data_IF_895943364492
#
_entry.id   IF_895943364492
#
_cell.length_a   1.000
_cell.length_b   1.000
_cell.length_c   1.000
_cell.angle_alpha   90.00
_cell.angle_beta   90.00
_cell.angle_gamma   90.00
#
_symmetry.space_group_name_H-M   'P 1'
#
loop_
_entity.id
_entity.type
_entity.pdbx_description
1 polymer ?
#
# COMPACT_ATOMS: atom_id res chain seq x y z
N UNK A 1 6.02 -8.41 9.44
CA UNK A 1 6.20 -8.29 8.89
C UNK A 1 8.11 -8.69 9.61
N UNK A 2 7.29 -7.59 11.34
CA UNK A 2 8.14 -7.68 12.26
C UNK A 2 8.05 -8.47 13.75
N UNK A 3 7.18 -9.30 13.22
CA UNK A 3 6.90 -10.27 14.33
C UNK A 3 7.84 -11.14 14.88
N UNK A 4 8.48 -11.01 16.05
CA UNK A 4 9.19 -12.16 16.74
C UNK A 4 9.22 -13.50 16.34
N UNK A 5 7.82 -13.80 15.94
CA UNK A 5 7.56 -15.32 15.74
C UNK A 5 7.98 -15.44 14.48
N UNK A 6 8.63 -14.65 13.09
CA UNK A 6 9.09 -14.80 12.32
C UNK A 6 10.76 -15.31 12.38
N UNK A 7 10.82 -16.17 10.88
CA UNK A 7 12.32 -16.72 10.88
C UNK A 7 13.18 -15.57 11.04
N UNK A 8 14.55 -16.09 11.73
CA UNK A 8 15.71 -15.10 11.63
C UNK A 8 16.17 -14.42 10.65
N UNK A 9 16.86 -15.43 9.42
CA UNK A 9 16.59 -15.02 8.44
C UNK A 9 15.70 -14.01 7.34
N UNK A 10 14.18 -14.60 7.87
CA UNK A 10 13.52 -13.19 7.25
C UNK A 10 13.66 -11.67 7.65
N UNK A 11 13.90 -11.91 9.48
CA UNK A 11 14.04 -10.55 10.01
C UNK A 11 15.20 -9.64 9.92
N UNK A 12 16.48 -10.64 9.59
CA UNK A 12 17.66 -10.27 8.72
C UNK A 12 17.42 -9.20 8.29
N UNK A 13 16.72 -10.14 6.67
CA UNK A 13 16.57 -9.71 5.40
C UNK A 13 15.30 -8.31 5.58
N UNK A 14 14.29 -7.86 6.77
CA UNK A 14 13.80 -7.02 6.37
C UNK A 14 14.15 -6.11 7.69
N UNK A 15 15.37 -6.22 8.50
CA UNK A 15 15.76 -5.30 9.65
C UNK A 15 15.40 -3.77 9.62
N UNK A 16 16.09 -3.24 8.06
CA UNK A 16 15.45 -1.90 8.08
C UNK A 16 14.29 -1.47 8.13
N UNK A 17 13.38 -2.46 7.33
CA UNK A 17 12.01 -2.06 7.54
C UNK A 17 11.51 -2.11 8.75
N UNK A 18 12.02 -2.86 9.15
CA UNK A 18 11.33 -2.83 10.93
C UNK A 18 11.89 -1.94 11.73
N UNK A 19 13.01 -1.36 11.70
CA UNK A 19 13.33 -0.24 12.70
C UNK A 19 12.44 0.97 11.79
N UNK A 20 12.03 1.36 10.69
CA UNK A 20 11.15 2.04 9.94
C UNK A 20 9.57 1.90 10.80
N UNK A 21 8.90 0.50 10.86
CA UNK A 21 8.05 0.21 11.38
C UNK A 21 8.02 0.90 12.59
N UNK A 22 8.74 0.56 13.72
CA UNK A 22 8.92 0.59 14.79
C UNK A 22 8.93 2.36 14.93
N UNK A 23 9.65 3.18 14.08
CA UNK A 23 9.46 4.76 14.84
C UNK A 23 8.07 5.19 14.03
N UNK A 24 7.60 4.69 13.43
CA UNK A 24 6.08 4.87 12.45
C UNK A 24 4.54 4.60 14.23
N UNK A 25 5.04 3.40 14.61
CA UNK A 25 4.23 3.07 15.76
C UNK A 25 4.55 4.05 17.20
N UNK A 26 5.42 4.51 17.02
CA UNK A 26 6.16 5.49 18.14
C UNK A 26 5.88 6.83 17.84
N UNK A 27 5.30 7.18 16.80
CA UNK A 27 4.51 8.31 16.29
C UNK A 27 5.63 9.11 15.86
N UNK A 28 6.54 9.21 15.09
CA UNK A 28 7.65 10.03 14.39
C UNK A 28 6.94 10.58 13.56
N UNK A 29 6.37 12.10 13.64
CA UNK A 29 5.83 13.07 12.73
C UNK A 29 7.01 13.64 12.06
N UNK A 30 7.80 13.43 12.12
CA UNK A 30 9.36 14.13 11.37
C UNK A 30 9.56 12.70 9.88
N UNK A 31 9.83 11.31 10.53
CA UNK A 31 9.58 10.27 9.59
C UNK A 31 8.19 10.53 8.60
N UNK A 32 6.93 10.50 9.01
CA UNK A 32 5.66 11.04 8.44
C UNK A 32 5.38 11.87 7.49
N UNK A 33 6.33 12.99 8.33
CA UNK A 33 6.44 13.93 7.40
C UNK A 33 6.76 13.89 6.15
N UNK A 34 8.43 13.38 6.19
CA UNK A 34 9.22 12.89 5.05
C UNK A 34 8.22 12.09 4.22
N UNK A 35 7.92 10.88 4.51
CA UNK A 35 7.52 10.04 3.65
C UNK A 35 6.12 10.53 3.01
N UNK A 36 5.20 11.34 3.41
CA UNK A 36 4.00 11.91 3.39
C UNK A 36 4.35 12.98 2.11
N UNK A 37 6.01 14.03 2.03
CA UNK A 37 6.24 15.49 1.31
C UNK A 37 6.57 14.31 -0.10
N UNK A 38 7.77 12.72 0.10
CA UNK A 38 7.94 12.11 -0.93
C UNK A 38 6.80 11.50 -1.23
N UNK A 39 5.76 11.14 -1.07
CA UNK A 39 4.85 10.26 -1.93
C UNK A 39 3.85 11.77 -2.85
N UNK A 40 3.59 12.51 -2.43
CA UNK A 40 3.12 13.52 -2.84
C UNK A 40 3.94 14.26 -4.14
N UNK A 41 5.21 14.45 -3.92
CA UNK A 41 5.75 14.38 -4.97
C UNK A 41 5.90 13.87 -6.31
N UNK A 42 6.06 12.80 -5.78
CA UNK A 42 5.99 11.75 -7.16
C UNK A 42 4.53 11.27 -7.31
N UNK A 43 3.69 11.55 -6.56
CA UNK A 43 2.27 11.75 -7.26
C UNK A 43 2.52 12.89 -8.28
N UNK A 44 2.72 13.88 -8.51
CA UNK A 44 3.26 15.15 -8.59
C UNK A 44 3.71 14.69 -10.15
N UNK A 45 5.00 13.94 -10.14
CA UNK A 45 5.65 13.69 -11.15
C UNK A 45 4.84 12.70 -11.92
N UNK A 46 4.14 12.11 -11.65
CA UNK A 46 3.75 10.88 -12.10
C UNK A 46 2.28 11.81 -13.00
N UNK A 47 1.84 12.78 -12.69
CA UNK A 47 0.84 13.65 -13.18
C UNK A 47 -1.03 12.74 -12.78
N UNK A 48 -0.76 11.97 -11.19
CA UNK A 48 -1.96 11.56 -10.43
C UNK A 48 -2.84 12.50 -10.07
N UNK A 49 -3.65 12.99 -10.82
CA UNK A 49 -4.97 14.00 -9.94
C UNK A 49 -5.92 13.32 -8.87
N UNK A 50 -5.68 11.95 -9.33
CA UNK A 50 -6.91 11.20 -7.98
C UNK A 50 -5.90 9.64 -7.50
N UNK A 51 -6.07 9.16 -6.55
CA UNK A 51 -5.80 7.82 -5.95
C UNK A 51 -6.69 7.61 -4.87
N UNK A 52 -6.59 6.42 -4.92
CA UNK A 52 -7.24 5.33 -3.90
C UNK A 52 -5.86 4.92 -2.98
N UNK A 53 -5.94 4.57 -1.79
CA UNK A 53 -4.84 4.43 -0.86
C UNK A 53 -6.42 3.18 0.19
N UNK A 54 -5.25 1.93 0.50
CA UNK A 54 -5.41 1.21 1.22
C UNK A 54 -4.47 0.67 2.20
N UNK A 55 -5.01 0.22 3.12
CA UNK A 55 -4.04 -0.96 3.80
C UNK A 55 -4.61 -1.38 5.02
N UNK A 56 -3.96 -1.79 5.86
CA UNK A 56 -4.40 -3.05 7.08
C UNK A 56 -4.46 -2.20 7.94
N UNK A 57 -5.14 -2.63 9.19
CA UNK A 57 -5.68 -1.33 10.58
C UNK A 57 -4.49 -1.00 10.88
N UNK A 58 -3.41 -1.19 10.93
CA UNK A 58 -1.73 -0.93 11.36
C UNK A 58 -1.54 0.68 11.35
N UNK A 59 -1.42 0.94 9.74
CA UNK A 59 -1.26 1.86 9.20
C UNK A 59 -2.10 3.15 9.04
N UNK A 60 -3.21 3.03 9.46
CA UNK A 60 -4.20 4.22 9.61
C UNK A 60 -3.94 5.00 9.94
N UNK A 61 -2.47 5.52 10.91
CA UNK A 61 -2.22 6.89 11.53
C UNK A 61 -1.52 7.21 10.17
N UNK A 62 -0.62 6.39 9.18
CA UNK A 62 -0.19 7.11 7.98
C UNK A 62 -0.68 7.30 7.10
N UNK A 63 -1.96 6.52 6.61
CA UNK A 63 -2.65 6.67 5.47
C UNK A 63 -3.42 8.27 5.73
N UNK A 64 -4.03 8.21 7.14
CA UNK A 64 -4.79 10.02 7.73
C UNK A 64 -3.73 10.67 7.31
N UNK A 65 -2.38 10.62 7.71
CA UNK A 65 -1.32 11.78 7.42
C UNK A 65 -1.18 12.05 5.92
N UNK A 66 -1.53 11.00 4.96
CA UNK A 66 -1.01 11.39 3.71
C UNK A 66 -2.42 11.82 3.24
N UNK A 67 -4.17 11.97 3.62
CA UNK A 67 -4.93 12.06 3.28
C UNK A 67 -5.12 13.65 3.67
N UNK A 68 -4.28 13.99 4.16
CA UNK A 68 -4.59 14.95 4.87
C UNK A 68 -3.36 16.40 4.25
N UNK A 69 -2.37 15.74 3.62
CA UNK A 69 -1.40 16.49 2.88
C UNK A 69 -1.80 15.79 1.11
N UNK A 70 -2.56 14.85 0.99
CA UNK A 70 -2.75 14.91 -0.70
C UNK A 70 -4.11 14.63 -0.58
N UNK A 71 -5.07 15.67 -0.47
CA UNK A 71 -6.73 15.42 -0.60
C UNK A 71 -7.71 14.65 -1.62
N UNK A 72 -6.57 14.16 -2.31
CA UNK A 72 -7.20 13.78 -3.59
C UNK A 72 -7.11 12.08 -3.63
N UNK A 73 -6.60 11.82 -2.55
CA UNK A 73 -6.49 10.25 -2.00
C UNK A 73 -8.05 9.72 -1.52
N UNK A 74 -8.24 9.23 -1.93
CA UNK A 74 -9.86 8.20 -1.10
C UNK A 74 -9.45 6.82 -0.67
N UNK A 75 -10.38 6.48 0.30
CA UNK A 75 -9.88 5.47 1.36
C UNK A 75 -11.17 4.41 1.08
N UNK A 76 -11.34 3.68 1.88
CA UNK A 76 -12.06 2.56 2.04
C UNK A 76 -13.71 2.81 2.91
N UNK A 77 -13.07 4.24 3.28
CA UNK A 77 -14.56 4.92 3.80
C UNK A 77 -15.17 5.69 2.57
N UNK A 78 -14.65 6.29 1.81
CA UNK A 78 -15.22 7.16 0.60
C UNK A 78 -15.64 6.30 0.07
N UNK A 79 -14.93 5.32 -0.33
CA UNK A 79 -15.54 3.97 -1.01
C UNK A 79 -16.91 3.28 -0.80
N UNK A 80 -17.13 2.86 0.78
CA UNK A 80 -17.89 2.65 1.86
C UNK A 80 -19.17 3.64 1.60
N UNK A 81 -18.96 4.97 1.38
CA UNK A 81 -20.01 5.90 1.60
C UNK A 81 -20.60 6.15 0.05
N UNK A 82 -19.72 5.87 -1.11
CA UNK A 82 -19.88 5.53 -2.50
C UNK A 82 -20.92 4.50 -2.69
N UNK A 83 -20.62 3.59 -1.83
CA UNK A 83 -21.63 2.15 -2.33
C UNK A 83 -22.87 2.89 -1.63
N UNK A 84 -23.21 2.74 -0.13
CA UNK A 84 -24.43 3.27 -0.08
C UNK A 84 -24.93 4.64 -0.34
N UNK A 85 -24.69 5.34 -1.21
CA UNK A 85 -25.19 6.27 -2.02
C UNK A 85 -25.64 6.21 -3.11
N UNK A 86 -24.63 5.48 -3.85
CA UNK A 86 -25.06 5.51 -5.49
C UNK A 86 -24.97 4.75 -5.62
N UNK A 87 -24.58 2.87 -5.40
CA UNK A 87 -25.02 1.77 -5.40
C UNK A 87 -25.65 1.13 -4.06
N UNK A 88 -26.89 1.39 -4.11
CA UNK A 88 -27.87 1.30 -2.30
C UNK A 88 -27.84 -0.19 -2.81
N UNK A 89 -28.31 -0.84 -3.87
CA UNK A 89 -28.61 -2.18 -4.74
C UNK A 89 -27.42 -3.48 -4.28
N UNK A 90 -26.19 -2.99 -4.06
CA UNK A 90 -25.14 -3.38 -3.47
C UNK A 90 -24.46 -3.29 -2.24
N UNK A 91 -24.56 -2.60 -1.35
CA UNK A 91 -24.88 -2.69 -0.05
C UNK A 91 -24.38 -4.25 0.41
N UNK A 92 -24.32 -4.84 -0.10
CA UNK A 92 -23.93 -6.75 0.11
C UNK A 92 -22.71 -6.73 0.32
N UNK A 93 -22.17 -5.80 -0.56
CA UNK A 93 -20.41 -5.54 -0.69
C UNK A 93 -19.95 -5.09 -0.03
N UNK A 94 -20.44 -4.43 1.77
CA UNK A 94 -20.21 -3.96 2.75
C UNK A 94 -20.39 -5.03 3.92
N UNK A 95 -20.99 -6.39 3.36
CA UNK A 95 -21.69 -6.76 4.64
C UNK A 95 -20.19 -7.92 5.33
N UNK A 96 -19.18 -8.13 4.38
CA UNK A 96 -17.75 -8.82 4.90
C UNK A 96 -16.67 -7.67 4.41
N UNK A 97 -15.41 -7.84 5.19
CA UNK A 97 -14.35 -6.97 4.81
C UNK A 97 -13.55 -7.86 3.50
N UNK A 98 -13.99 -9.30 3.57
CA UNK A 98 -13.44 -10.17 2.20
C UNK A 98 -13.92 -9.75 0.87
N UNK A 99 -15.57 -9.33 0.57
CA UNK A 99 -15.85 -8.27 -0.55
C UNK A 99 -15.52 -7.27 -0.51
N UNK A 100 -15.32 -6.49 0.66
CA UNK A 100 -14.74 -5.08 0.33
C UNK A 100 -12.99 -4.63 -0.36
N UNK A 101 -12.41 -5.93 0.56
CA UNK A 101 -11.06 -6.20 0.27
C UNK A 101 -11.18 -6.47 -0.98
N UNK A 102 -11.74 -7.51 -2.09
CA UNK A 102 -11.84 -7.79 -3.27
C UNK A 102 -11.82 -6.87 -4.13
N UNK A 103 -13.00 -5.64 -4.05
CA UNK A 103 -13.37 -4.72 -4.52
C UNK A 103 -12.17 -3.91 -3.96
N UNK A 104 -11.54 -3.83 -3.32
CA UNK A 104 -10.06 -2.70 -3.51
C UNK A 104 -9.39 -3.31 -4.22
N UNK A 105 -8.97 -4.56 -4.75
CA UNK A 105 -7.84 -5.15 -5.22
C UNK A 105 -8.41 -5.14 -6.58
N UNK A 106 -9.39 -5.19 -7.04
CA UNK A 106 -10.27 -4.49 -8.47
C UNK A 106 -9.82 -3.48 -9.18
N UNK A 107 -9.74 -1.82 -7.77
CA UNK A 107 -9.95 -0.48 -7.58
C UNK A 107 -8.24 -0.59 -8.26
N UNK A 108 -7.54 -1.06 -7.52
CA UNK A 108 -6.09 -1.14 -7.63
C UNK A 108 -5.41 -1.98 -9.08
N UNK A 109 -6.15 -3.04 -9.24
CA UNK A 109 -5.61 -3.59 -10.74
C UNK A 109 -6.19 -3.42 -11.79
N UNK A 110 -7.52 -2.35 -11.71
CA UNK A 110 -7.52 -1.05 -13.42
C UNK A 110 -7.05 -0.03 -13.01
N UNK A 111 -6.27 0.27 -12.18
CA UNK A 111 -5.97 1.94 -11.56
C UNK A 111 -4.82 1.75 -13.09
N UNK A 112 -4.46 3.45 -13.33
CA UNK A 112 -3.57 3.77 -14.16
C UNK A 112 -1.78 3.64 -13.91
N UNK A 113 -1.68 3.51 -12.69
CA UNK A 113 -0.68 3.19 -11.91
C UNK A 113 -0.83 2.48 -10.68
N UNK A 114 -0.04 1.39 -10.29
CA UNK A 114 -0.20 0.79 -9.22
C UNK A 114 0.94 1.03 -8.50
N UNK A 115 1.16 1.49 -7.18
CA UNK A 115 2.21 2.06 -5.92
C UNK A 115 1.64 0.83 -4.96
N UNK A 116 2.67 -0.66 -4.59
CA UNK A 116 2.39 -1.54 -3.97
C UNK A 116 3.38 -1.26 -2.90
N UNK A 117 2.99 -2.34 -1.56
CA UNK A 117 3.31 -2.56 -1.10
C UNK A 117 4.94 -3.44 -1.00
N UNK A 118 5.67 -3.79 -0.53
CA UNK A 118 6.52 -5.36 -1.12
C UNK A 118 6.27 -6.07 0.20
N UNK A 119 6.21 -7.13 0.02
CA UNK A 119 5.68 -8.26 0.80
C UNK A 119 4.77 -8.36 1.46
N UNK A 120 3.65 -7.72 1.07
CA UNK A 120 2.36 -7.62 1.21
C UNK A 120 1.39 -8.85 0.36
N UNK A 121 1.29 -10.02 0.87
CA UNK A 121 0.17 -10.76 -0.09
C UNK A 121 -0.46 -10.52 -0.63
N UNK A 122 -1.41 -9.47 -0.10
CA UNK A 122 -2.24 -8.34 -1.44
C UNK A 122 -2.18 -8.10 -2.06
N UNK A 123 -1.20 -7.27 -2.30
CA UNK A 123 -0.18 -6.37 -3.14
C UNK A 123 0.50 -7.34 -4.31
N UNK A 124 0.79 -8.85 -3.87
CA UNK A 124 1.25 -9.27 -4.40
C UNK A 124 0.08 -10.02 -5.46
N UNK A 125 -1.12 -10.51 -4.75
CA UNK A 125 -2.26 -10.61 -5.91
C UNK A 125 -2.59 -9.31 -6.72
N UNK A 126 -2.47 -8.48 -6.82
CA UNK A 126 -2.93 -7.17 -7.81
C UNK A 126 -1.78 -7.21 -8.66
N UNK A 127 -0.12 -6.98 -7.65
CA UNK A 127 0.46 -6.82 -9.19
C UNK A 127 0.53 -8.12 -9.88
N UNK A 128 0.44 -9.17 -9.82
CA UNK A 128 -0.10 -10.30 -10.44
C UNK A 128 -0.55 -10.33 -11.99
N UNK A 129 -2.03 -9.86 -11.49
CA UNK A 129 -3.23 -9.74 -12.22
C UNK A 129 -2.67 -8.81 -13.27
N UNK A 130 -2.28 -8.03 -12.53
CA UNK A 130 -1.48 -6.33 -13.77
C UNK A 130 -0.75 -7.21 -14.16
N UNK A 131 0.76 -7.81 -14.39
CA UNK A 131 1.63 -8.17 -15.02
C UNK A 131 0.91 -9.15 -15.95
N UNK A 132 -0.14 -10.25 -15.47
CA UNK A 132 -0.60 -11.04 -16.66
C UNK A 132 -0.86 -10.73 -17.89
N UNK A 133 -1.48 -9.15 -17.49
CA UNK A 133 -2.22 -8.64 -18.51
C UNK A 133 -1.00 -7.71 -19.31
N UNK A 134 0.44 -8.19 -19.11
CA UNK A 134 1.40 -6.80 -19.09
C UNK A 134 1.49 -5.89 -19.15
N UNK A 135 1.11 -5.23 -18.17
CA UNK A 135 1.37 -3.90 -17.16
C UNK A 135 2.26 -4.20 -16.20
N UNK A 136 3.83 -3.64 -16.66
CA UNK A 136 4.99 -3.86 -15.74
C UNK A 136 5.72 -2.42 -15.08
N UNK A 137 4.40 -1.37 -14.95
CA UNK A 137 4.58 -0.04 -14.37
C UNK A 137 4.36 0.14 -13.11
N UNK A 138 4.54 -0.69 -12.23
CA UNK A 138 4.33 -0.78 -10.88
C UNK A 138 5.36 -0.17 -10.04
N UNK A 139 5.19 0.61 -9.04
CA UNK A 139 6.01 0.86 -8.34
C UNK A 139 6.22 0.75 -6.46
N UNK A 140 7.36 0.36 -5.90
CA UNK A 140 7.23 0.33 -4.49
C UNK A 140 7.34 1.46 -4.45
N UNK A 141 6.23 0.99 -2.74
CA UNK A 141 5.93 2.29 -1.77
C UNK A 141 7.15 3.06 -0.82
N UNK A 142 7.84 1.92 -0.89
CA UNK A 142 8.96 2.02 0.03
C UNK A 142 10.34 3.18 -0.83
N UNK A 143 10.60 2.60 -2.15
CA UNK A 143 11.43 3.32 -2.83
C UNK A 143 10.80 5.00 -2.95
N UNK A 144 9.83 4.77 -2.90
CA UNK A 144 8.90 6.48 -2.91
C UNK A 144 9.23 6.91 -1.65
N UNK A 145 8.51 6.77 -0.69
CA UNK A 145 8.40 6.84 0.87
C UNK A 145 9.75 7.52 1.41
N UNK A 146 10.99 6.13 1.40
CA UNK A 146 12.03 6.40 1.71
C UNK A 146 13.48 6.32 0.91
N UNK A 147 13.49 7.66 -0.19
CA UNK A 147 14.53 7.16 -0.61
C UNK A 147 15.50 7.46 -0.50
N UNK A 148 16.72 6.53 -0.98
CA UNK A 148 18.15 6.42 -0.45
C UNK A 148 18.27 5.47 0.37
N UNK A 149 17.14 4.60 1.08
CA UNK A 149 17.66 3.30 1.92
C UNK A 149 17.92 2.49 1.48
N UNK A 150 19.26 1.64 1.52
CA UNK A 150 19.62 0.49 1.10
C UNK A 150 19.19 -0.32 1.31
N UNK A 151 18.88 -1.78 1.02
CA UNK A 151 18.78 -2.78 0.71
C UNK A 151 16.48 -3.09 1.25
N UNK A 152 15.99 -1.72 1.25
CA UNK A 152 14.47 -2.05 1.23
C UNK A 152 14.11 -3.10 0.07
N UNK A 153 12.93 -4.31 0.67
CA UNK A 153 12.61 -4.73 0.04
C UNK A 153 12.02 -4.33 -1.75
N UNK A 154 11.72 -4.59 -2.60
CA UNK A 154 11.64 -4.15 -4.15
C UNK A 154 10.26 -4.89 -3.88
N UNK A 155 9.28 -3.89 -4.96
CA UNK A 155 8.17 -4.69 -5.64
C UNK A 155 8.95 -5.48 -6.42
N UNK A 156 9.35 -6.72 -6.06
CA UNK A 156 9.26 -8.36 -7.15
C UNK A 156 8.00 -8.92 -6.87
N UNK A 157 7.76 -9.98 -7.90
CA UNK A 157 7.06 -10.75 -7.74
C UNK A 157 8.39 -12.22 -6.80
N UNK A 158 7.46 -12.53 -5.90
CA UNK A 158 7.72 -13.16 -4.85
C UNK A 158 7.23 -14.79 -4.72
N UNK A 159 7.84 -15.50 -4.93
CA UNK A 159 7.36 -16.72 -4.53
C UNK A 159 7.22 -17.33 -3.36
N UNK A 160 6.56 -17.73 -2.21
CA UNK A 160 7.10 -17.96 -0.87
C UNK A 160 7.58 -19.45 -0.93
N UNK A 161 7.98 -20.22 -2.03
CA UNK A 161 8.89 -21.61 -2.25
C UNK A 161 9.47 -21.52 -3.48
N UNK A 162 10.94 -21.56 -3.21
CA UNK A 162 11.90 -21.08 -4.58
C UNK A 162 13.29 -20.54 -4.25
N UNK A 163 14.37 -21.16 -4.00
CA UNK A 163 15.66 -20.63 -3.77
C UNK A 163 16.05 -19.94 -5.14
N UNK A 164 16.27 -19.01 -4.96
CA UNK A 164 16.98 -17.88 -6.23
C UNK A 164 17.91 -17.08 -5.49
#
# INVERSE_FOLDING_TARGET
MCKDSRPEAAKARNGQICEYAELLIDGDERLLEKMTSNLKSRLKELNINHGYITGPPQINNTMAAFRRKIPSLRTVDDLRHWIRTKLPEKRYLLDTNYLLSHLEQEIMYLSTKFIGSPLSSWTQTVFFDRMAVDVDDDESILDICLPGVDDLPKLTWLFPEGDF
#
